data_IF_384986550470
#
_entry.id   IF_384986550470
#
_cell.length_a   1.000
_cell.length_b   1.000
_cell.length_c   1.000
_cell.angle_alpha   90.00
_cell.angle_beta   90.00
_cell.angle_gamma   90.00
#
_symmetry.space_group_name_H-M   'P 1'
#
loop_
_entity.id
_entity.type
_entity.pdbx_description
1 polymer ?
#
# COMPACT_ATOMS: atom_id res chain seq x y z
N UNK A 1 0.82 18.20 -19.03
CA UNK A 1 2.07 17.98 -18.26
C UNK A 1 2.63 16.48 -17.81
N UNK A 2 3.03 15.63 -17.30
CA UNK A 2 3.59 14.23 -17.31
C UNK A 2 2.96 13.53 -16.30
N UNK A 3 2.09 12.55 -16.63
CA UNK A 3 1.84 12.05 -15.83
C UNK A 3 2.45 11.14 -14.82
N UNK A 4 3.69 11.43 -14.72
CA UNK A 4 4.47 11.10 -13.60
C UNK A 4 4.41 11.91 -12.70
N UNK A 5 3.92 13.45 -12.53
CA UNK A 5 4.26 14.21 -11.55
C UNK A 5 2.76 13.36 -10.24
N UNK A 6 1.82 12.54 -10.73
CA UNK A 6 1.00 12.24 -9.92
C UNK A 6 1.27 10.55 -9.08
N UNK A 7 2.49 9.90 -9.89
CA UNK A 7 2.60 8.92 -9.03
C UNK A 7 3.16 9.40 -7.88
N UNK A 8 3.49 10.16 -6.50
CA UNK A 8 3.96 10.75 -5.80
C UNK A 8 2.76 10.41 -5.09
N UNK A 9 1.41 11.03 -5.56
CA UNK A 9 0.34 11.05 -5.08
C UNK A 9 -0.36 9.44 -4.59
N UNK A 10 -0.47 8.79 -5.58
CA UNK A 10 -0.95 7.40 -5.78
C UNK A 10 0.34 6.22 -4.58
N UNK A 11 1.94 6.67 -4.78
CA UNK A 11 2.41 5.74 -3.71
C UNK A 11 2.21 6.36 -2.12
N UNK A 12 2.01 7.37 -1.93
CA UNK A 12 1.62 8.05 -0.64
C UNK A 12 0.42 7.22 -0.22
N UNK A 13 -0.64 7.18 -1.19
CA UNK A 13 -1.63 6.58 -0.85
C UNK A 13 -1.20 4.97 -0.37
N UNK A 14 -1.10 4.46 -1.36
CA UNK A 14 -0.46 2.69 -1.18
C UNK A 14 -0.03 2.87 0.48
N UNK A 15 1.22 4.01 1.08
CA UNK A 15 1.71 3.39 1.98
C UNK A 15 0.64 4.17 3.07
N UNK A 16 -0.05 4.52 2.82
CA UNK A 16 -1.48 5.35 3.75
C UNK A 16 -2.55 4.12 4.29
N UNK A 17 -2.45 3.24 2.96
CA UNK A 17 -3.25 2.16 3.20
C UNK A 17 -2.44 1.05 3.95
N UNK A 18 -1.02 0.56 3.60
CA UNK A 18 -0.45 -0.76 4.24
C UNK A 18 -0.36 -0.08 5.49
N UNK A 19 0.20 0.89 6.17
CA UNK A 19 0.14 1.22 7.66
C UNK A 19 -1.32 1.63 8.36
N UNK A 20 -2.47 1.41 7.69
CA UNK A 20 -3.41 1.22 8.47
C UNK A 20 -3.82 -0.14 8.12
N UNK A 21 -3.41 -0.99 7.50
CA UNK A 21 -3.56 -2.71 7.26
C UNK A 21 -2.81 -2.78 8.80
N UNK A 22 -1.92 -2.81 8.72
CA UNK A 22 -0.78 -3.18 9.98
C UNK A 22 -1.37 -2.85 10.97
N UNK A 23 -1.63 -1.64 10.90
CA UNK A 23 -2.33 -0.80 12.93
C UNK A 23 -3.33 -1.87 12.71
N UNK A 24 -4.17 -2.22 12.13
CA UNK A 24 -5.68 -3.09 12.38
C UNK A 24 -5.29 -4.89 12.40
N UNK A 25 -4.51 -5.01 11.90
CA UNK A 25 -4.06 -6.64 12.48
C UNK A 25 -3.01 -6.67 13.53
N UNK A 26 -2.64 -5.97 13.77
CA UNK A 26 -0.93 -5.73 14.13
C UNK A 26 -1.28 -6.83 15.43
N UNK A 27 -2.63 -6.44 16.47
CA UNK A 27 -2.70 -7.32 17.95
C UNK A 27 -3.19 -8.84 17.22
N UNK A 28 -3.22 -9.26 16.16
CA UNK A 28 -3.88 -10.68 15.96
C UNK A 28 -2.37 -11.46 15.57
N UNK A 29 -2.24 -12.70 16.28
CA UNK A 29 -1.66 -13.69 15.86
C UNK A 29 -1.53 -14.91 14.85
N UNK A 30 -2.84 -15.16 14.89
CA UNK A 30 -3.16 -15.92 14.12
C UNK A 30 -4.49 -15.79 12.92
N UNK A 31 -4.65 -15.90 11.61
CA UNK A 31 -5.63 -15.78 10.91
C UNK A 31 -6.91 -15.54 11.60
N UNK A 32 -7.90 -16.76 12.35
CA UNK A 32 -8.61 -16.94 12.73
C UNK A 32 -9.28 -15.88 13.49
N UNK A 33 -8.05 -15.52 14.65
CA UNK A 33 -8.50 -14.16 15.71
C UNK A 33 -8.70 -13.16 14.51
N UNK A 34 -7.78 -13.25 13.96
CA UNK A 34 -8.24 -11.09 12.68
C UNK A 34 -9.21 -11.70 11.89
N UNK A 35 -9.39 -12.76 11.11
CA UNK A 35 -10.92 -12.71 10.61
C UNK A 35 -12.07 -12.67 11.22
N UNK A 36 -12.38 -13.50 12.35
CA UNK A 36 -13.47 -13.90 13.16
C UNK A 36 -13.36 -12.56 14.46
N UNK A 37 -12.69 -11.62 14.80
CA UNK A 37 -12.88 -10.85 15.85
C UNK A 37 -13.84 -9.62 15.33
N UNK A 38 -14.48 -8.95 16.07
CA UNK A 38 -15.48 -8.08 15.69
C UNK A 38 -16.25 -7.80 14.97
N UNK A 39 -16.65 -8.99 14.52
CA UNK A 39 -17.32 -9.07 13.69
C UNK A 39 -16.92 -9.18 12.18
N UNK A 40 -15.66 -9.45 12.30
CA UNK A 40 -15.38 -9.29 10.68
C UNK A 40 -14.49 -8.06 10.01
N UNK A 41 -14.89 -6.98 11.54
CA UNK A 41 -14.60 -5.83 10.80
C UNK A 41 -13.17 -5.53 10.36
N UNK A 42 -12.18 -5.84 10.77
CA UNK A 42 -10.58 -5.67 10.79
C UNK A 42 -10.01 -6.27 9.66
N UNK A 43 -10.71 -7.38 9.30
CA UNK A 43 -10.50 -8.62 7.98
C UNK A 43 -11.20 -7.17 6.79
N UNK A 44 -12.41 -6.97 6.92
CA UNK A 44 -12.76 -6.51 5.91
C UNK A 44 -12.56 -5.09 5.71
N UNK A 45 -12.58 -4.58 6.60
CA UNK A 45 -11.37 -3.34 6.44
C UNK A 45 -10.17 -3.00 5.35
N UNK A 46 -9.10 -4.24 5.64
CA UNK A 46 -8.40 -4.45 5.37
C UNK A 46 -8.62 -5.04 4.19
N UNK A 47 -9.12 -6.10 3.29
CA UNK A 47 -9.20 -6.45 2.20
C UNK A 47 -10.07 -4.70 1.48
N UNK A 48 -10.69 -3.88 2.09
CA UNK A 48 -10.80 -2.98 0.98
C UNK A 48 -9.61 -2.02 0.39
N UNK A 49 -8.81 -1.82 1.92
CA UNK A 49 -7.56 -1.16 1.45
C UNK A 49 -6.71 -1.45 1.00
N UNK A 50 -6.86 -3.15 0.41
CA UNK A 50 -5.67 -4.09 -0.29
C UNK A 50 -6.09 -3.62 -1.16
N UNK A 51 -7.70 -3.64 -1.64
CA UNK A 51 -8.25 -3.31 -3.22
C UNK A 51 -7.65 -1.99 -3.67
N UNK A 52 -7.90 -0.88 -2.77
CA UNK A 52 -7.23 0.35 -3.27
C UNK A 52 -6.04 -0.05 -3.49
N UNK A 53 -5.09 -0.59 -2.57
CA UNK A 53 -3.44 -0.40 -2.65
C UNK A 53 -3.42 -0.83 -4.18
N UNK A 54 -4.15 -1.96 -5.17
CA UNK A 54 -4.32 -2.83 -6.51
C UNK A 54 -4.52 -1.11 -6.97
N UNK A 55 -5.63 -0.27 -6.74
CA UNK A 55 -6.02 0.57 -7.63
C UNK A 55 -5.16 1.70 -7.75
N UNK A 56 -4.37 1.85 -6.74
CA UNK A 56 -3.50 2.99 -6.64
C UNK A 56 -2.12 2.66 -7.35
N UNK A 57 -2.15 1.10 -6.92
CA UNK A 57 -0.45 0.87 -8.34
C UNK A 57 -1.25 0.54 -9.83
N UNK A 58 -1.82 0.02 -9.87
CA UNK A 58 -2.74 0.50 -11.22
C UNK A 58 -2.10 1.96 -12.21
N UNK A 59 -2.57 2.90 -11.63
CA UNK A 59 -2.11 4.57 -11.81
C UNK A 59 -0.70 4.62 -11.91
N UNK A 60 -0.07 3.73 -11.20
CA UNK A 60 1.27 4.18 -11.49
C UNK A 60 1.96 4.46 -12.31
N UNK A 61 2.68 5.49 -13.26
CA UNK A 61 3.41 5.23 -14.75
C UNK A 61 4.15 4.35 -14.80
N UNK A 62 4.16 3.77 -16.18
CA UNK A 62 4.90 2.69 -16.61
C UNK A 62 6.51 3.21 -16.49
N UNK A 63 7.02 4.69 -16.72
CA UNK A 63 7.86 4.83 -16.39
C UNK A 63 9.00 4.37 -14.81
N UNK A 64 8.04 5.08 -13.75
CA UNK A 64 8.16 4.38 -12.65
C UNK A 64 8.24 3.10 -12.01
N UNK A 65 7.25 2.47 -12.83
CA UNK A 65 7.38 1.10 -12.37
C UNK A 65 8.89 0.01 -13.33
N UNK A 66 9.20 0.94 -14.17
CA UNK A 66 10.24 0.39 -14.78
C UNK A 66 11.79 -0.20 -14.17
N UNK A 67 11.58 1.30 -13.60
CA UNK A 67 12.96 1.91 -12.55
C UNK A 67 12.84 1.05 -11.31
N UNK A 68 11.56 0.55 -10.62
CA UNK A 68 11.49 -0.17 -9.74
C UNK A 68 10.76 -1.67 -9.67
N UNK A 69 11.52 -2.15 -10.63
CA UNK A 69 11.18 -3.83 -10.50
C UNK A 69 11.14 -4.54 -9.66
N UNK A 70 11.76 -4.16 -8.67
CA UNK A 70 11.41 -4.85 -7.19
C UNK A 70 10.61 -5.05 -6.78
N UNK A 71 9.29 -4.08 -6.89
CA UNK A 71 8.33 -4.12 -6.40
C UNK A 71 7.32 -4.77 -7.41
N UNK A 72 6.81 -5.27 -6.86
CA UNK A 72 5.75 -6.81 -7.60
C UNK A 72 4.86 -6.39 -8.18
N UNK A 73 4.71 -4.99 -8.84
CA UNK A 73 3.40 -4.77 -9.87
C UNK A 73 2.06 -5.63 -10.40
N UNK A 74 2.79 -6.80 -10.56
CA UNK A 74 1.85 -7.49 -11.38
C UNK A 74 1.07 -8.56 -10.30
N UNK A 75 1.89 -8.46 -9.27
CA UNK A 75 1.19 -9.79 -8.16
C UNK A 75 0.31 -8.65 -7.48
N UNK A 76 0.38 -7.47 -7.52
CA UNK A 76 -0.72 -6.69 -6.32
C UNK A 76 -2.14 -6.55 -7.86
N UNK A 77 -1.61 -6.26 -8.83
CA UNK A 77 -2.93 -6.13 -9.52
C UNK A 77 -2.99 -7.61 -9.94
N UNK A 78 -2.50 -8.67 -9.69
CA UNK A 78 -3.56 -10.15 -9.39
C UNK A 78 -4.30 -10.32 -8.61
N UNK A 79 -3.78 -9.86 -7.19
CA UNK A 79 -4.41 -10.21 -5.45
C UNK A 79 -6.09 -8.88 -5.77
N UNK A 80 -5.51 -7.57 -6.38
CA UNK A 80 -6.88 -6.81 -6.46
C UNK A 80 -7.86 -7.13 -7.10
N UNK A 81 -7.06 -8.02 -8.30
CA UNK A 81 -8.45 -8.37 -9.38
C UNK A 81 -9.57 -9.69 -8.55
N UNK A 82 -8.23 -10.69 -8.08
CA UNK A 82 -9.42 -11.86 -7.30
C UNK A 82 -9.93 -11.25 -6.11
N UNK A 83 -9.70 -10.36 -5.00
CA UNK A 83 -10.64 -9.89 -4.15
C UNK A 83 -11.91 -9.21 -4.87
N UNK A 84 -11.31 -8.39 -6.23
CA UNK A 84 -12.53 -7.55 -6.34
C UNK A 84 -13.91 -8.86 -7.63
N UNK A 85 -13.34 -9.88 -8.08
CA UNK A 85 -14.10 -10.73 -8.70
C UNK A 85 -15.02 -11.87 -7.46
N UNK A 86 -13.69 -12.55 -6.50
CA UNK A 86 -14.53 -13.08 -5.71
C UNK A 86 -14.29 -13.04 -4.19
N UNK A 87 -14.92 -11.86 -3.38
CA UNK A 87 -14.38 -11.70 -2.02
C UNK A 87 -14.82 -12.29 -1.23
N UNK A 88 -15.56 -13.46 -1.85
CA UNK A 88 -16.04 -14.18 -0.83
C UNK A 88 -15.31 -15.58 -0.73
N UNK A 89 -14.55 -15.96 -1.88
CA UNK A 89 -13.96 -17.25 -1.95
C UNK A 89 -12.53 -16.95 -1.65
N UNK A 90 -12.24 -15.60 -1.30
CA UNK A 90 -10.34 -15.53 -1.38
C UNK A 90 -10.21 -16.14 -0.03
N UNK A 91 -8.95 -16.86 -0.27
CA UNK A 91 -8.14 -17.67 0.93
C UNK A 91 -7.90 -16.28 1.91
N UNK A 92 -8.34 -16.66 3.37
CA UNK A 92 -7.99 -16.09 4.26
C UNK A 92 -6.75 -16.21 5.02
N UNK A 93 -6.41 -16.86 4.86
CA UNK A 93 -4.98 -17.72 5.31
C UNK A 93 -4.14 -16.97 4.79
N UNK A 94 -4.18 -16.94 3.20
CA UNK A 94 -3.31 -16.34 2.03
C UNK A 94 -3.63 -14.41 2.47
N UNK A 95 -4.64 -14.23 2.65
CA UNK A 95 -4.42 -12.49 3.37
C UNK A 95 -4.09 -12.07 4.32
N UNK A 96 -3.86 -13.58 5.61
CA UNK A 96 -3.41 -13.01 6.73
C UNK A 96 -1.62 -12.95 6.37
N UNK A 97 -1.45 -14.04 6.18
CA UNK A 97 0.36 -14.21 5.25
C UNK A 97 0.48 -12.95 4.33
N UNK A 98 -0.16 -12.40 3.35
CA UNK A 98 -0.08 -11.35 2.82
C UNK A 98 0.69 -9.76 4.07
N UNK A 99 -0.05 -10.29 4.62
CA UNK A 99 -0.85 -8.55 5.73
C UNK A 99 0.75 -8.61 6.69
N UNK A 100 1.45 -9.95 6.87
CA UNK A 100 1.95 -10.15 8.14
C UNK A 100 3.68 -10.23 7.33
N UNK A 101 3.84 -10.84 6.24
CA UNK A 101 4.60 -10.78 5.39
C UNK A 101 5.17 -9.97 4.05
N UNK A 102 4.27 -9.73 3.60
CA UNK A 102 4.65 -9.48 1.75
C UNK A 102 4.23 -7.95 2.34
N UNK A 103 3.23 -6.95 2.95
CA UNK A 103 2.61 -5.80 3.20
C UNK A 103 3.94 -4.85 3.82
N UNK A 104 5.01 -5.14 5.03
CA UNK A 104 5.98 -4.69 5.55
C UNK A 104 7.02 -4.53 4.71
N UNK A 105 7.45 -5.55 3.70
CA UNK A 105 8.68 -5.23 2.43
C UNK A 105 7.49 -4.55 1.29
N UNK A 106 6.75 -4.28 1.25
CA UNK A 106 6.19 -3.26 0.06
C UNK A 106 6.52 -2.29 0.76
N UNK A 107 6.13 -1.45 2.03
CA UNK A 107 6.19 -0.39 2.55
C UNK A 107 7.50 -0.13 2.60
N UNK A 108 8.56 -1.44 2.94
CA UNK A 108 9.95 -0.57 2.56
C UNK A 108 10.24 -0.31 1.00
N UNK A 109 9.82 -0.93 0.32
CA UNK A 109 9.90 -0.99 -1.31
C UNK A 109 9.62 0.50 -1.98
N UNK A 110 8.06 0.61 -1.30
CA UNK A 110 7.48 2.13 -1.71
C UNK A 110 8.19 3.14 -1.08
N UNK A 111 8.42 2.98 0.22
CA UNK A 111 9.07 4.61 0.73
C UNK A 111 10.64 4.47 0.67
N UNK A 112 11.52 3.33 0.08
CA UNK A 112 12.84 3.59 -1.03
C UNK A 112 12.50 4.35 -2.15
N UNK A 113 11.21 3.98 -3.21
CA UNK A 113 11.00 4.68 -4.38
C UNK A 113 10.79 5.83 -4.25
N UNK A 114 10.08 6.43 -3.19
CA UNK A 114 9.46 7.75 -2.77
C UNK A 114 11.20 8.62 -2.62
N UNK A 115 11.83 7.90 -1.99
CA UNK A 115 12.68 8.08 -1.47
C UNK A 115 13.99 8.74 -2.52
N UNK A 116 13.90 7.66 -3.35
CA UNK A 116 15.08 7.85 -5.01
C UNK A 116 14.84 9.28 -5.74
N UNK A 117 12.98 8.39 -5.58
CA UNK A 117 12.36 9.93 -6.56
C UNK A 117 13.05 11.04 -6.19
N UNK A 118 12.78 11.53 -5.21
CA UNK A 118 12.83 12.52 -4.54
C UNK A 118 14.03 13.11 -4.73
N UNK A 119 15.15 12.03 -4.37
CA UNK A 119 16.31 12.46 -4.50
C UNK A 119 17.10 13.09 -6.00
N UNK A 120 16.41 11.96 -7.04
CA UNK A 120 16.94 12.38 -8.49
C UNK A 120 15.77 13.79 -8.81
N UNK A 121 15.14 14.43 -8.09
CA UNK A 121 14.69 15.72 -8.28
C UNK A 121 13.11 15.35 -9.33
N UNK A 122 12.98 13.98 -9.25
CA UNK A 122 11.62 13.69 -10.03
C UNK A 122 10.81 13.85 -9.21
N UNK A 123 10.16 13.62 -8.39
CA UNK A 123 9.93 13.74 -6.87
C UNK A 123 9.88 15.45 -6.58
N UNK A 124 8.69 16.23 -6.11
CA UNK A 124 9.18 17.62 -5.41
C UNK A 124 8.45 17.73 -3.91
N UNK A 125 9.70 17.88 -3.26
CA UNK A 125 9.65 18.07 -1.62
C UNK A 125 8.35 18.57 -0.88
N UNK A 126 8.44 19.75 -1.76
CA UNK A 126 7.02 20.53 -1.29
C UNK A 126 5.68 19.58 -1.00
N UNK A 127 5.60 18.62 -2.31
CA UNK A 127 4.47 17.97 -1.94
C UNK A 127 4.44 16.49 -1.04
N UNK A 128 5.71 16.43 -0.13
CA UNK A 128 5.73 15.86 0.85
C UNK A 128 5.57 16.27 1.79
N UNK A 129 6.14 17.70 2.16
CA UNK A 129 5.53 18.83 3.32
C UNK A 129 4.07 18.43 3.14
N UNK A 130 3.39 19.30 1.90
CA UNK A 130 1.81 19.53 2.60
C UNK A 130 1.24 18.27 3.05
N UNK A 131 1.57 16.80 2.58
CA UNK A 131 1.35 15.63 2.54
C UNK A 131 1.58 15.63 4.13
N UNK A 132 2.59 15.60 4.79
CA UNK A 132 2.99 15.21 6.27
C UNK A 132 2.01 15.59 7.05
N UNK A 133 1.38 17.13 6.57
CA UNK A 133 0.60 17.72 7.68
C UNK A 133 -0.72 17.54 7.67
N UNK A 134 -1.16 16.26 6.63
CA UNK A 134 -2.58 16.03 6.32
C UNK A 134 -3.16 14.57 7.09
N UNK A 135 -4.50 14.81 7.86
CA UNK A 135 -5.17 13.68 8.13
C UNK A 135 -5.10 12.33 7.55
N UNK A 136 -4.71 12.19 5.99
CA UNK A 136 -5.49 11.50 4.54
C UNK A 136 -3.96 10.60 4.85
N UNK A 137 -2.72 11.23 5.63
CA UNK A 137 -1.66 10.87 5.56
C UNK A 137 -0.63 10.12 6.82
N UNK A 138 -1.70 10.22 8.26
CA UNK A 138 -1.33 10.15 9.67
C UNK A 138 -0.64 8.57 9.40
N UNK A 139 -0.69 7.47 8.92
CA UNK A 139 -0.26 6.22 9.02
C UNK A 139 0.89 5.83 8.09
N UNK A 140 1.66 6.90 7.71
CA UNK A 140 3.54 7.10 7.05
C UNK A 140 3.97 7.44 7.81
N UNK A 141 5.18 6.71 7.59
CA UNK A 141 6.65 7.30 8.61
C UNK A 141 7.17 7.77 7.69
N UNK A 142 7.29 9.38 7.35
CA UNK A 142 7.87 10.12 6.32
C UNK A 142 9.52 10.19 7.17
N UNK A 143 9.90 9.83 8.00
CA UNK A 143 11.62 10.08 8.30
C UNK A 143 12.14 8.74 7.32
N UNK A 144 11.10 8.12 6.71
CA UNK A 144 11.87 6.36 5.85
C UNK A 144 11.94 7.55 4.48
N UNK A 145 10.77 8.82 4.33
CA UNK A 145 10.93 9.69 2.57
C UNK A 145 12.29 10.41 2.78
N UNK A 146 12.33 11.22 3.69
CA UNK A 146 12.91 12.36 3.66
C UNK A 146 14.46 12.03 4.46
#
# INVERSE_FOLDING_TARGET
>A
MLPANKDLLYLLRILEAIGKILLYSKEYNTADDFIFSNDQRDYNASLLLMMHIGEQAAKVSSDTKDKFLEIQWQHIKGFRNRVAHDYINVDKLIVFSVIKTELPKLQNQISNCIKQQLQNNIFNKEEIEISRNSIFYMHIDFSKII
#
